data_IF_074994338982
#
_entry.id   IF_074994338982
#
_cell.length_a   1.000
_cell.length_b   1.000
_cell.length_c   1.000
_cell.angle_alpha   90.00
_cell.angle_beta   90.00
_cell.angle_gamma   90.00
#
_symmetry.space_group_name_H-M   'P 1'
#
loop_
_entity.id
_entity.type
_entity.pdbx_description
1 polymer ?
#
# COMPACT_ATOMS: atom_id res chain seq x y z
N UNK A 1 -6.64 13.15 9.09
CA UNK A 1 -5.87 12.17 10.49
C UNK A 1 -4.61 12.31 10.29
N UNK A 2 -4.00 11.94 9.22
CA UNK A 2 -2.41 12.27 9.03
C UNK A 2 -1.87 13.31 8.17
N UNK A 3 -1.51 14.24 8.25
CA UNK A 3 -1.20 15.42 7.83
C UNK A 3 0.69 15.47 8.05
N UNK A 4 1.30 15.73 6.93
CA UNK A 4 2.78 15.78 6.63
C UNK A 4 2.98 17.20 5.82
N UNK A 5 3.57 17.78 6.14
CA UNK A 5 3.95 18.96 4.81
C UNK A 5 5.14 19.60 5.04
N UNK A 6 5.88 19.18 3.74
CA UNK A 6 7.34 19.87 3.27
C UNK A 6 8.05 19.19 3.98
N UNK A 7 7.88 18.05 4.78
CA UNK A 7 8.85 17.44 5.75
C UNK A 7 10.24 17.31 5.17
N UNK A 8 11.14 17.85 5.92
CA UNK A 8 12.70 17.54 5.39
C UNK A 8 13.76 16.72 7.04
N UNK A 9 14.22 15.86 6.74
CA UNK A 9 14.85 14.92 7.68
C UNK A 9 16.36 14.00 6.97
N UNK A 10 17.62 14.84 7.50
CA UNK A 10 18.55 14.51 7.37
C UNK A 10 19.21 13.77 8.68
N UNK A 11 19.92 12.74 8.45
CA UNK A 11 21.21 12.23 9.25
C UNK A 11 22.20 12.39 8.36
N UNK A 12 22.81 12.57 9.89
CA UNK A 12 24.66 12.90 9.79
C UNK A 12 25.22 11.74 10.37
N UNK A 13 26.15 10.85 9.93
CA UNK A 13 26.70 9.88 10.20
C UNK A 13 28.48 9.93 9.87
N UNK A 14 28.73 9.08 10.03
CA UNK A 14 30.34 8.70 9.91
C UNK A 14 31.16 9.30 8.72
N UNK A 15 29.74 8.66 7.63
CA UNK A 15 30.06 8.19 6.40
C UNK A 15 29.58 10.13 5.92
N UNK A 16 28.70 10.96 6.10
CA UNK A 16 28.75 12.32 5.20
C UNK A 16 27.05 12.40 5.50
N UNK A 17 26.48 13.26 5.22
CA UNK A 17 24.95 13.54 5.64
C UNK A 17 23.80 12.67 4.41
N UNK A 18 23.25 12.42 4.96
CA UNK A 18 21.89 10.95 4.33
C UNK A 18 20.17 11.75 4.17
N UNK A 19 19.86 12.73 3.05
CA UNK A 19 18.95 13.12 3.22
C UNK A 19 17.45 12.30 2.78
N UNK A 20 17.26 11.92 4.31
CA UNK A 20 16.18 10.92 4.07
C UNK A 20 14.71 10.92 3.36
N UNK A 21 14.47 12.08 4.27
CA UNK A 21 13.47 13.05 3.37
C UNK A 21 13.76 14.58 2.63
N UNK A 22 13.46 14.75 1.56
CA UNK A 22 13.31 16.07 0.98
C UNK A 22 11.89 16.79 0.67
N UNK A 23 11.12 17.29 1.27
CA UNK A 23 10.18 18.39 1.04
C UNK A 23 8.92 17.18 0.51
N UNK A 24 8.58 16.27 1.36
CA UNK A 24 7.75 15.21 1.68
C UNK A 24 6.34 15.64 2.13
N UNK A 25 5.07 15.73 1.33
CA UNK A 25 4.17 16.19 1.66
C UNK A 25 2.97 14.75 1.75
N UNK A 26 2.37 14.73 2.28
CA UNK A 26 1.22 13.70 2.24
C UNK A 26 0.10 14.14 3.09
N UNK A 27 -1.08 13.24 2.71
CA UNK A 27 -2.17 13.80 3.72
C UNK A 27 -3.17 12.74 3.69
N UNK A 28 -3.28 11.59 4.59
CA UNK A 28 -4.33 10.53 4.79
C UNK A 28 -5.17 11.12 6.10
N UNK A 29 -6.43 10.70 5.20
CA UNK A 29 -7.95 10.74 5.98
C UNK A 29 -8.49 9.85 6.87
N UNK A 30 -9.57 10.05 7.67
CA UNK A 30 -9.84 9.13 8.83
C UNK A 30 -10.16 8.07 7.26
N UNK A 31 -10.33 6.85 8.03
CA UNK A 31 -10.35 5.71 7.31
C UNK A 31 -9.84 5.14 6.05
N UNK A 32 -8.73 5.83 5.63
CA UNK A 32 -8.27 5.41 4.91
C UNK A 32 -7.16 4.24 5.11
N UNK A 33 -6.92 3.20 3.97
CA UNK A 33 -5.82 2.28 3.73
C UNK A 33 -4.71 2.88 3.18
N UNK A 34 -3.72 3.54 3.10
CA UNK A 34 -2.95 4.24 3.06
C UNK A 34 -1.79 4.22 2.47
N UNK A 35 -1.05 3.65 1.31
CA UNK A 35 0.05 3.02 0.77
C UNK A 35 1.49 4.02 0.76
N UNK A 36 2.49 4.05 1.11
CA UNK A 36 3.78 4.01 0.59
C UNK A 36 4.47 2.91 0.47
N UNK A 37 5.25 3.18 -1.16
CA UNK A 37 5.55 2.42 -2.07
C UNK A 37 6.94 2.95 -2.35
N UNK A 38 8.30 2.26 -2.90
CA UNK A 38 9.24 2.93 -2.70
C UNK A 38 10.22 1.92 -2.51
N UNK A 39 11.47 2.37 -3.25
CA UNK A 39 12.74 1.17 -2.93
C UNK A 39 13.63 1.31 -1.63
N UNK A 40 13.84 0.43 -1.07
CA UNK A 40 14.64 -0.03 -0.05
C UNK A 40 15.60 1.65 0.23
N UNK A 41 15.58 2.11 1.13
CA UNK A 41 16.33 3.65 1.68
C UNK A 41 15.67 5.03 0.87
N UNK A 42 14.33 4.65 0.21
CA UNK A 42 13.55 5.85 -0.41
C UNK A 42 12.71 6.63 1.16
N UNK A 43 13.32 6.62 1.89
CA UNK A 43 12.81 7.45 3.19
C UNK A 43 11.86 7.00 3.95
N UNK A 44 11.35 5.93 3.51
CA UNK A 44 9.58 5.17 4.02
C UNK A 44 9.35 5.28 5.79
N UNK A 45 10.57 4.25 6.17
CA UNK A 45 10.66 4.22 7.35
C UNK A 45 10.72 5.16 8.47
N UNK A 46 11.16 6.14 7.91
CA UNK A 46 11.44 7.78 8.34
C UNK A 46 10.70 8.48 8.25
N UNK A 47 9.31 8.17 7.46
CA UNK A 47 8.38 8.96 7.40
C UNK A 47 7.10 8.64 8.18
N UNK A 48 7.53 6.89 8.85
CA UNK A 48 6.31 6.40 9.37
C UNK A 48 7.51 6.82 10.89
N UNK A 49 8.34 6.40 11.24
CA UNK A 49 8.37 7.45 12.77
C UNK A 49 8.48 8.53 12.70
N UNK A 50 8.69 9.57 11.56
CA UNK A 50 7.97 10.52 11.90
C UNK A 50 6.76 11.35 12.35
N UNK A 51 5.73 10.25 11.89
CA UNK A 51 4.29 9.97 12.56
C UNK A 51 3.93 10.04 13.35
N UNK A 52 5.18 8.61 13.99
CA UNK A 52 5.21 7.92 15.41
C UNK A 52 5.42 8.50 16.44
N UNK A 53 6.02 10.22 16.02
CA UNK A 53 6.89 11.07 16.97
C UNK A 53 8.40 10.37 17.22
N UNK A 54 8.58 9.01 16.91
CA UNK A 54 9.97 8.18 17.07
C UNK A 54 10.80 9.38 16.64
N UNK A 55 10.83 9.97 15.79
CA UNK A 55 11.84 11.06 14.99
C UNK A 55 11.53 12.37 15.00
N UNK A 56 12.30 13.25 14.57
CA UNK A 56 12.07 14.78 14.82
C UNK A 56 12.97 15.28 13.72
N UNK A 57 11.13 16.32 13.34
CA UNK A 57 11.88 16.75 11.44
C UNK A 57 12.96 17.76 11.65
N UNK A 58 13.80 17.99 10.98
CA UNK A 58 14.61 19.43 10.40
C UNK A 58 13.33 20.54 10.33
N UNK A 59 12.99 20.43 8.85
CA UNK A 59 11.66 21.24 8.74
C UNK A 59 10.71 20.59 8.39
N UNK A 60 9.26 21.72 8.35
CA UNK A 60 8.24 21.41 7.68
C UNK A 60 7.49 20.67 9.42
N UNK A 61 6.68 20.18 9.22
CA UNK A 61 5.14 19.96 10.41
C UNK A 61 5.01 18.40 10.34
N UNK A 62 4.42 17.84 11.30
CA UNK A 62 3.40 16.24 11.32
C UNK A 62 2.36 16.55 12.41
N UNK A 63 0.94 16.58 11.55
CA UNK A 63 -0.40 16.60 12.22
C UNK A 63 -0.59 15.10 12.31
N UNK A 64 -1.23 14.97 13.84
CA UNK A 64 -1.94 13.64 14.00
C UNK A 64 -3.10 13.96 14.46
N UNK A 65 -4.41 13.74 14.31
CA UNK A 65 -5.39 14.00 14.92
C UNK A 65 -5.87 15.26 15.21
N UNK A 66 -5.42 15.95 14.38
CA UNK A 66 -5.12 17.75 14.79
C UNK A 66 -4.02 18.13 15.41
N UNK A 67 -3.06 17.69 16.16
CA UNK A 67 -2.15 18.11 16.68
C UNK A 67 -0.69 18.13 16.00
N UNK A 68 -0.31 18.66 16.15
CA UNK A 68 0.95 19.73 15.63
C UNK A 68 2.21 18.59 16.25
N UNK A 69 3.37 17.44 16.32
CA UNK A 69 3.92 16.72 17.27
C UNK A 69 5.08 17.55 17.55
N UNK A 70 5.45 18.26 16.48
CA UNK A 70 6.65 19.08 17.35
C UNK A 70 6.41 20.32 18.45
N UNK A 71 5.39 20.33 18.58
CA UNK A 71 4.83 21.22 20.07
C UNK A 71 4.43 20.62 21.07
N UNK A 72 4.37 19.20 21.07
CA UNK A 72 3.79 17.92 22.19
C UNK A 72 5.06 17.79 23.19
N UNK A 73 4.49 18.19 24.16
CA UNK A 73 5.44 17.88 25.59
C UNK A 73 5.38 16.43 25.47
N UNK A 74 6.26 16.11 26.23
CA UNK A 74 6.15 14.11 26.16
C UNK A 74 4.90 14.04 26.47
N UNK A 75 4.68 14.28 27.70
CA UNK A 75 3.14 13.54 28.28
C UNK A 75 2.29 13.74 27.43
N UNK A 76 2.53 14.57 26.31
CA UNK A 76 0.94 14.73 25.29
C UNK A 76 1.25 13.64 24.57
N UNK A 77 2.22 13.84 23.42
CA UNK A 77 2.85 12.69 22.52
C UNK A 77 2.65 10.90 23.36
N UNK A 78 3.03 10.95 24.32
CA UNK A 78 2.48 9.54 25.05
C UNK A 78 0.90 9.77 24.75
N UNK A 79 0.32 10.57 25.05
CA UNK A 79 -1.20 10.37 25.36
C UNK A 79 -1.39 9.83 23.59
N UNK A 80 -0.89 10.90 22.76
CA UNK A 80 -1.28 10.39 21.13
C UNK A 80 -0.98 9.08 20.96
N UNK A 81 0.31 8.74 21.34
CA UNK A 81 0.96 7.42 20.79
C UNK A 81 -0.06 6.24 21.65
N UNK A 82 -1.19 6.65 22.44
CA UNK A 82 -1.86 5.30 22.54
C UNK A 82 -2.88 5.22 21.65
N UNK A 83 -3.07 6.44 20.95
CA UNK A 83 -4.09 6.14 19.68
C UNK A 83 -3.41 5.51 18.26
N UNK A 84 -2.06 5.06 18.06
CA UNK A 84 -1.66 4.79 17.55
C UNK A 84 -0.94 3.50 17.59
N UNK A 85 -1.20 2.38 16.86
CA UNK A 85 -0.98 1.17 17.04
C UNK A 85 0.17 0.95 15.86
N UNK A 86 1.19 0.24 15.98
CA UNK A 86 2.23 -0.34 15.33
C UNK A 86 2.53 -1.81 14.79
N UNK A 87 2.56 -2.15 13.72
CA UNK A 87 2.63 -3.64 13.43
C UNK A 87 4.31 -3.60 12.62
N UNK A 88 5.20 -4.55 12.94
CA UNK A 88 6.58 -4.21 12.36
C UNK A 88 6.62 -5.17 11.64
N UNK A 89 7.58 -5.57 10.59
CA UNK A 89 8.67 -6.30 10.13
C UNK A 89 8.87 -6.97 10.56
N UNK A 90 9.25 -7.20 11.56
CA UNK A 90 10.08 -8.68 12.32
C UNK A 90 9.23 -8.92 13.61
N UNK A 91 8.22 -8.59 13.81
CA UNK A 91 7.15 -8.65 14.58
C UNK A 91 7.19 -8.18 16.19
N UNK A 92 8.78 -7.76 16.35
CA UNK A 92 8.99 -7.29 17.90
C UNK A 92 8.30 -8.04 18.72
N UNK A 93 7.93 -9.20 19.03
CA UNK A 93 7.40 -10.59 20.01
C UNK A 93 8.67 -10.50 21.18
N UNK A 94 8.17 -10.15 22.33
CA UNK A 94 8.85 -11.20 23.49
C UNK A 94 8.26 -13.03 23.40
N UNK A 95 9.67 -13.11 22.53
CA UNK A 95 9.49 -14.60 22.41
C UNK A 95 9.73 -15.72 23.87
N UNK A 96 10.11 -15.19 24.65
CA UNK A 96 10.35 -15.63 26.49
C UNK A 96 8.75 -15.65 26.37
N UNK A 97 7.56 -15.07 26.12
CA UNK A 97 6.41 -14.83 26.73
C UNK A 97 5.38 -15.37 26.00
N UNK A 98 4.32 -15.40 26.70
CA UNK A 98 3.11 -16.50 26.07
C UNK A 98 2.19 -15.23 24.59
N UNK A 99 1.75 -15.58 24.08
CA UNK A 99 0.38 -14.89 23.46
C UNK A 99 -0.08 -13.89 24.36
N UNK A 100 -0.44 -13.95 25.10
CA UNK A 100 -1.22 -13.53 26.30
C UNK A 100 -0.49 -11.79 26.59
N UNK A 101 0.74 -12.64 27.06
CA UNK A 101 1.53 -11.55 27.44
C UNK A 101 2.11 -10.29 27.11
N UNK A 102 2.13 -11.18 25.65
CA UNK A 102 2.46 -9.88 24.62
C UNK A 102 1.33 -9.19 24.01
N UNK A 103 0.52 -9.50 24.04
CA UNK A 103 -0.83 -8.86 23.88
C UNK A 103 -1.36 -7.70 24.32
N UNK A 104 -1.32 -8.12 26.48
CA UNK A 104 -1.46 -7.28 27.44
C UNK A 104 -0.50 -6.20 27.44
N UNK A 105 0.74 -6.17 27.23
CA UNK A 105 1.83 -5.66 27.47
C UNK A 105 1.19 -4.04 27.42
N UNK A 106 1.04 -3.65 26.21
CA UNK A 106 0.75 -1.65 26.22
C UNK A 106 -0.58 -1.33 27.27
N UNK A 107 -1.54 -2.40 27.90
CA UNK A 107 -2.32 -2.37 29.02
C UNK A 107 -1.79 -2.47 30.18
N UNK A 108 -0.88 -3.44 30.58
CA UNK A 108 0.24 -3.48 31.54
C UNK A 108 1.03 -2.44 32.08
N UNK A 109 1.68 -1.69 30.91
CA UNK A 109 2.47 -0.47 31.12
C UNK A 109 1.16 0.45 31.17
N UNK A 110 0.20 0.54 31.32
CA UNK A 110 -0.61 1.69 31.40
C UNK A 110 -1.38 1.60 32.81
N UNK A 111 -1.12 0.86 33.37
CA UNK A 111 -1.54 0.06 34.92
C UNK A 111 -2.89 -0.18 34.74
N UNK A 112 -3.69 -0.74 33.82
CA UNK A 112 -4.89 -1.30 33.65
C UNK A 112 -5.23 -2.49 34.61
N UNK A 113 -6.75 -2.50 35.16
CA UNK A 113 -6.99 -3.50 36.00
C UNK A 113 -7.05 -4.78 35.36
N UNK A 114 -6.22 -5.95 35.58
CA UNK A 114 -6.35 -7.24 35.31
C UNK A 114 -7.55 -7.66 34.54
N UNK A 115 -9.01 -7.33 35.12
CA UNK A 115 -9.73 -8.30 34.75
C UNK A 115 -10.38 -7.64 33.05
N UNK A 116 -9.79 -5.76 33.06
CA UNK A 116 -10.43 -5.24 31.89
C UNK A 116 -9.31 -5.74 30.55
N UNK A 117 -8.25 -5.85 31.36
CA UNK A 117 -6.82 -6.50 30.50
C UNK A 117 -7.68 -7.89 30.22
N UNK A 118 -7.73 -8.92 31.34
CA UNK A 118 -8.31 -10.38 30.34
C UNK A 118 -9.31 -10.44 29.40
N UNK A 119 -10.44 -9.30 29.37
CA UNK A 119 -11.59 -9.19 28.28
C UNK A 119 -11.11 -8.49 27.05
N UNK A 120 -10.13 -7.43 26.83
CA UNK A 120 -9.66 -6.95 26.22
C UNK A 120 -8.65 -7.93 25.51
N UNK A 121 -8.18 -8.99 25.87
CA UNK A 121 -7.04 -9.38 24.92
C UNK A 121 -8.09 -10.58 25.05
N UNK A 122 -8.98 -11.50 25.23
CA UNK A 122 -9.90 -12.19 24.94
C UNK A 122 -10.76 -11.88 23.55
N UNK A 123 -11.08 -10.24 23.90
CA UNK A 123 -11.69 -9.57 22.55
C UNK A 123 -10.94 -9.99 21.28
N UNK A 124 -9.47 -9.10 21.44
CA UNK A 124 -8.09 -8.91 20.37
C UNK A 124 -8.04 -10.38 19.54
N UNK A 125 -7.78 -11.82 20.44
CA UNK A 125 -7.67 -13.30 20.12
C UNK A 125 -8.74 -13.21 19.35
N UNK A 126 -9.99 -13.21 19.73
CA UNK A 126 -11.19 -13.50 18.59
C UNK A 126 -11.09 -13.11 17.72
N UNK A 127 -10.91 -11.45 17.24
CA UNK A 127 -11.19 -10.92 16.00
C UNK A 127 -9.51 -11.35 15.75
N UNK A 128 -8.41 -11.70 16.01
CA UNK A 128 -7.36 -12.11 14.96
C UNK A 128 -7.43 -13.81 14.69
N UNK A 129 -8.31 -14.07 15.52
CA UNK A 129 -8.40 -15.97 15.36
C UNK A 129 -6.86 -16.56 15.94
N UNK A 130 -6.89 -16.38 17.13
CA UNK A 130 -6.13 -16.68 17.96
C UNK A 130 -6.16 -17.24 19.41
N UNK A 131 -7.77 -18.07 19.72
CA UNK A 131 -8.09 -18.04 21.07
C UNK A 131 -7.65 -18.93 21.42
N UNK A 132 -6.94 -19.85 20.92
CA UNK A 132 -7.03 -21.08 20.73
C UNK A 132 -5.30 -21.39 21.51
N UNK A 133 -4.28 -20.10 21.11
CA UNK A 133 -2.94 -19.70 21.48
C UNK A 133 -2.53 -19.00 22.42
N UNK A 134 -3.42 -18.58 23.00
CA UNK A 134 -3.46 -17.88 24.47
C UNK A 134 -2.50 -17.74 25.30
N UNK A 135 -2.23 -18.79 25.49
CA UNK A 135 -0.89 -19.65 26.50
C UNK A 135 0.15 -19.98 26.04
N UNK A 136 0.39 -20.06 24.77
CA UNK A 136 1.40 -21.01 23.82
C UNK A 136 2.37 -19.60 24.09
N UNK A 137 3.56 -20.27 24.26
CA UNK A 137 4.97 -19.40 23.54
C UNK A 137 5.15 -18.40 22.26
N UNK A 138 5.22 -17.30 22.09
CA UNK A 138 5.79 -16.98 20.99
C UNK A 138 6.35 -17.51 20.24
N UNK A 139 7.88 -18.09 20.71
CA UNK A 139 8.71 -18.60 19.55
C UNK A 139 8.28 -20.17 19.67
N UNK A 140 7.10 -20.69 19.49
CA UNK A 140 6.63 -21.93 18.99
C UNK A 140 5.52 -21.69 17.82
N UNK A 141 5.34 -20.33 17.63
CA UNK A 141 4.04 -19.69 16.54
C UNK A 141 5.03 -19.62 15.05
N UNK A 142 4.11 -20.04 14.50
CA UNK A 142 4.59 -19.70 12.99
C UNK A 142 4.40 -18.10 12.70
N UNK A 143 5.35 -17.67 11.49
CA UNK A 143 5.05 -16.28 11.01
C UNK A 143 3.75 -15.81 11.16
N UNK A 144 3.01 -16.18 10.14
CA UNK A 144 1.52 -15.18 10.29
C UNK A 144 0.85 -15.57 11.53
N UNK A 145 1.37 -16.65 12.67
CA UNK A 145 0.49 -16.31 13.73
C UNK A 145 1.47 -15.01 14.73
N UNK A 146 2.83 -15.35 14.47
CA UNK A 146 3.29 -14.43 14.88
C UNK A 146 2.67 -12.63 14.81
N UNK A 147 2.71 -12.85 13.39
CA UNK A 147 1.90 -11.86 12.74
C UNK A 147 0.53 -11.18 13.41
N UNK A 148 0.00 -11.76 13.80
CA UNK A 148 -1.22 -11.88 14.24
C UNK A 148 -1.34 -11.13 15.06
N UNK A 149 -0.17 -11.72 16.43
CA UNK A 149 0.09 -11.56 17.42
C UNK A 149 0.05 -10.06 17.75
N UNK A 150 1.31 -9.59 17.17
CA UNK A 150 1.52 -8.73 16.31
C UNK A 150 0.30 -7.55 16.22
N UNK A 151 -0.43 -7.66 15.18
CA UNK A 151 -1.46 -6.85 14.75
C UNK A 151 -2.71 -6.81 16.34
N UNK A 152 -2.15 -8.04 17.50
CA UNK A 152 -3.36 -7.86 18.23
C UNK A 152 -2.80 -7.21 19.52
N UNK A 153 -1.82 -7.23 19.69
CA UNK A 153 -0.97 -6.23 20.61
C UNK A 153 -1.37 -4.87 20.18
N UNK A 154 -1.40 -4.17 19.38
CA UNK A 154 -1.40 -3.01 18.41
C UNK A 154 -2.75 -2.40 18.45
N UNK A 155 -3.72 -3.80 18.46
CA UNK A 155 -5.17 -3.15 18.52
C UNK A 155 -5.59 -3.13 19.70
N UNK A 156 -4.84 -3.49 21.07
CA UNK A 156 -5.14 -3.65 22.52
C UNK A 156 -5.44 -2.31 23.25
N UNK A 157 -5.11 -1.09 22.75
CA UNK A 157 -4.90 0.01 23.36
C UNK A 157 -6.14 0.94 22.30
N UNK A 158 -7.12 -0.32 21.35
CA UNK A 158 -8.07 0.40 20.60
C UNK A 158 -7.70 1.74 19.86
N UNK A 159 -6.58 1.71 19.07
CA UNK A 159 -6.12 2.57 18.31
C UNK A 159 -7.03 3.10 16.62
N UNK A 160 -6.89 4.57 16.77
CA UNK A 160 -7.68 5.31 15.76
C UNK A 160 -6.40 5.07 14.58
N UNK A 161 -5.52 4.82 14.58
CA UNK A 161 -4.48 4.80 13.53
C UNK A 161 -3.46 3.28 13.38
N UNK A 162 -3.33 2.89 12.63
CA UNK A 162 -2.42 1.41 12.57
C UNK A 162 -1.34 1.53 11.75
N UNK A 163 -0.13 2.15 11.86
CA UNK A 163 1.28 2.07 11.34
C UNK A 163 1.76 0.78 10.86
N UNK A 164 1.74 0.55 9.94
CA UNK A 164 2.43 -1.23 9.17
C UNK A 164 3.58 -0.47 8.69
N UNK A 165 4.75 -1.37 9.25
CA UNK A 165 6.40 -0.99 8.80
C UNK A 165 6.65 -2.60 7.87
N UNK A 166 6.25 -2.51 6.84
CA UNK A 166 6.07 -4.05 5.58
C UNK A 166 5.55 -5.05 6.68
N UNK A 167 4.78 -5.20 7.22
CA UNK A 167 3.64 -6.14 7.74
C UNK A 167 3.99 -7.67 6.81
N UNK A 168 4.53 -7.34 5.91
CA UNK A 168 4.01 -9.08 5.13
C UNK A 168 5.34 -9.24 4.46
N UNK A 169 6.35 -8.29 4.56
CA UNK A 169 7.31 -8.88 3.44
C UNK A 169 8.15 -10.52 4.15
N UNK A 170 8.00 -10.59 5.36
CA UNK A 170 8.45 -11.86 5.90
C UNK A 170 7.78 -12.96 5.96
N UNK A 171 6.78 -12.74 4.75
CA UNK A 171 5.30 -14.18 5.13
C UNK A 171 5.33 -14.73 3.45
N UNK A 172 5.09 -15.98 3.34
CA UNK A 172 4.51 -16.69 2.13
C UNK A 172 3.51 -15.81 1.46
N UNK A 173 3.29 -15.81 0.51
CA UNK A 173 2.21 -15.32 -0.07
C UNK A 173 0.45 -15.68 0.21
N UNK A 174 0.14 -17.03 0.50
CA UNK A 174 -0.79 -17.43 1.18
C UNK A 174 -0.75 -16.70 2.67
N UNK A 175 -0.58 -16.82 3.26
CA UNK A 175 -0.06 -15.73 4.70
C UNK A 175 -0.17 -14.47 4.67
N UNK A 176 0.75 -14.08 3.75
CA UNK A 176 0.77 -12.36 3.15
C UNK A 176 -0.98 -12.21 2.72
N UNK A 177 -1.66 -12.57 2.15
CA UNK A 177 -3.66 -12.65 1.72
C UNK A 177 -4.11 -12.97 2.90
N UNK A 178 -3.77 -13.48 3.76
CA UNK A 178 -4.12 -13.73 4.95
C UNK A 178 -4.68 -12.34 5.63
N UNK A 179 -3.19 -12.12 5.97
CA UNK A 179 -2.92 -10.74 7.13
C UNK A 179 -3.31 -9.25 6.21
N UNK A 180 -3.35 -9.56 4.53
CA UNK A 180 -4.22 -8.58 4.12
C UNK A 180 -5.22 -8.39 4.36
N UNK A 181 -5.77 -9.52 4.39
CA UNK A 181 -7.70 -9.39 4.48
C UNK A 181 -8.33 -9.25 5.83
N UNK A 182 -6.86 -9.20 6.84
CA UNK A 182 -7.40 -9.11 8.15
C UNK A 182 -7.35 -7.18 8.58
N UNK A 183 -6.06 -6.67 7.97
CA UNK A 183 -5.98 -5.48 8.16
C UNK A 183 -7.30 -4.75 7.40
N UNK A 184 -7.65 -5.34 6.19
CA UNK A 184 -9.04 -4.55 5.58
C UNK A 184 -10.43 -5.13 6.09
N UNK A 185 -10.07 -6.04 7.42
CA UNK A 185 -11.52 -6.11 8.24
C UNK A 185 -10.85 -5.30 9.33
N UNK A 186 -9.97 -5.18 9.68
CA UNK A 186 -9.59 -4.19 11.04
C UNK A 186 -10.38 -2.43 10.59
N UNK A 187 -9.81 -2.48 9.09
CA UNK A 187 -10.24 -0.72 9.14
C UNK A 187 -11.72 -0.74 8.62
N UNK A 188 -12.41 -1.49 8.05
CA UNK A 188 -13.85 -1.80 7.60
C UNK A 188 -14.78 -1.82 8.70
N UNK A 189 -14.26 -2.90 9.66
CA UNK A 189 -15.18 -3.45 11.16
C UNK A 189 -15.02 -1.74 12.10
N UNK A 190 -13.70 -1.60 12.42
CA UNK A 190 -13.29 -0.93 13.88
C UNK A 190 -12.95 0.63 13.17
N UNK A 191 -12.29 0.89 11.93
CA UNK A 191 -13.27 2.38 11.44
C UNK A 191 -11.33 3.33 11.50
N UNK A 192 -10.83 2.13 11.65
CA UNK A 192 -8.92 2.32 11.97
C UNK A 192 -8.57 3.05 10.38
N UNK A 193 -7.96 4.10 10.55
CA UNK A 193 -6.91 4.31 9.74
C UNK A 193 -5.64 3.74 9.99
N UNK A 194 -5.45 3.39 8.37
CA UNK A 194 -3.98 2.51 8.22
C UNK A 194 -3.19 3.26 7.22
N UNK A 195 -1.82 3.47 7.68
CA UNK A 195 -0.83 4.00 6.84
C UNK A 195 0.07 2.33 6.99
N UNK A 196 -0.02 2.11 5.68
CA UNK A 196 1.45 0.90 5.96
C UNK A 196 2.12 1.28 4.49
N UNK A 197 3.70 0.76 4.34
CA UNK A 197 4.64 0.93 4.03
C UNK A 197 5.02 -0.50 3.52
N UNK A 198 5.24 -0.23 1.92
CA UNK A 198 5.40 -1.56 1.13
C UNK A 198 6.73 -1.12 0.24
N UNK A 199 7.00 -2.10 -0.36
CA UNK A 199 8.20 -2.42 -1.42
C UNK A 199 7.34 -3.59 -2.70
N UNK A 200 6.10 -3.71 -2.36
CA UNK A 200 5.34 -4.77 -2.95
C UNK A 200 3.87 -3.85 -3.53
N UNK A 201 4.41 -4.10 -4.75
CA UNK A 201 2.71 -3.24 -5.48
C UNK A 201 1.60 -3.79 -4.77
N UNK A 202 1.86 -5.48 -5.22
CA UNK A 202 0.26 -6.14 -4.79
C UNK A 202 -0.21 -5.72 -3.40
N UNK A 203 0.70 -5.70 -2.55
CA UNK A 203 0.35 -5.37 -1.03
C UNK A 203 -0.79 -3.94 -1.28
N UNK A 204 -0.33 -3.31 -2.15
CA UNK A 204 -1.47 -1.69 -2.37
C UNK A 204 -2.17 -1.69 -3.13
N UNK A 205 -2.41 -2.97 -3.88
CA UNK A 205 -3.77 -3.56 -5.26
C UNK A 205 -4.48 -3.75 -4.91
N UNK A 206 -4.48 -4.56 -3.42
CA UNK A 206 -4.89 -5.74 -2.73
C UNK A 206 -5.96 -4.64 -1.75
N UNK A 207 -5.22 -3.63 -0.99
CA UNK A 207 -5.93 -3.46 0.34
C UNK A 207 -6.05 -1.93 0.28
N UNK A 208 -5.43 -1.30 -0.27
CA UNK A 208 -5.08 0.63 -0.15
C UNK A 208 -6.05 1.20 -1.41
N UNK A 209 -6.34 2.53 -1.04
CA UNK A 209 -7.55 3.14 -1.38
C UNK A 209 -7.21 4.50 -2.09
N UNK A 210 -5.82 4.42 -1.07
CA UNK A 210 -4.62 6.05 -1.84
C UNK A 210 -3.37 5.53 -1.74
N UNK A 211 -2.35 6.05 -2.60
CA UNK A 211 -1.00 5.19 -2.80
C UNK A 211 0.19 6.93 -2.83
N UNK A 212 1.26 6.75 -2.04
CA UNK A 212 2.25 7.57 -2.32
C UNK A 212 2.99 6.82 -3.18
N UNK A 213 4.22 6.76 -3.65
CA UNK A 213 5.27 6.58 -4.48
C UNK A 213 6.66 7.46 -3.89
N UNK A 214 7.24 7.12 -2.82
CA UNK A 214 8.68 7.52 -2.70
C UNK A 214 9.89 6.85 -3.31
N UNK A 215 10.67 7.83 -3.75
CA UNK A 215 11.84 7.75 -4.56
C UNK A 215 12.95 8.85 -3.87
N UNK A 216 13.85 8.26 -3.91
CA UNK A 216 15.16 9.00 -2.46
C UNK A 216 14.76 10.73 -2.15
N UNK A 217 14.12 9.92 -1.06
CA UNK A 217 13.45 10.85 0.04
C UNK A 217 12.36 11.73 -0.49
N UNK A 218 12.04 11.84 -1.85
CA UNK A 218 10.59 12.47 -2.46
C UNK A 218 9.55 11.55 -2.34
N UNK A 219 8.59 12.60 -2.51
CA UNK A 219 7.08 11.81 -3.00
C UNK A 219 7.14 11.82 -3.97
N UNK A 220 7.25 11.23 -5.11
CA UNK A 220 6.98 11.66 -6.83
C UNK A 220 5.87 11.57 -7.26
N UNK A 221 4.88 10.81 -6.97
CA UNK A 221 3.45 10.72 -7.73
C UNK A 221 2.37 10.23 -6.56
N UNK A 222 1.31 10.66 -5.89
CA UNK A 222 0.52 10.25 -4.90
C UNK A 222 -0.77 10.56 -5.81
N UNK A 223 -1.59 9.71 -5.34
CA UNK A 223 -3.33 9.53 -5.81
C UNK A 223 -3.90 8.49 -5.04
N UNK A 224 -5.29 8.63 -5.51
CA UNK A 224 -6.12 6.72 -5.30
C UNK A 224 -5.17 6.20 -6.30
N UNK A 225 -5.65 4.78 -5.73
CA UNK A 225 -4.75 3.48 -6.51
C UNK A 225 -5.33 3.30 -7.72
N UNK A 226 -6.83 3.82 -7.88
CA UNK A 226 -7.06 3.83 -9.29
C UNK A 226 -6.23 4.57 -10.62
N UNK A 227 -6.26 5.74 -9.81
CA UNK A 227 -5.37 6.99 -10.89
C UNK A 227 -3.88 6.17 -11.03
N UNK A 228 -2.90 5.94 -10.16
CA UNK A 228 -1.87 5.69 -10.19
C UNK A 228 -1.52 4.24 -10.96
N UNK A 229 -2.48 3.47 -10.54
CA UNK A 229 -2.41 2.36 -11.47
C UNK A 229 -2.55 2.00 -12.93
N UNK A 230 -4.04 3.20 -12.91
CA UNK A 230 -4.18 4.39 -14.54
C UNK A 230 -3.63 4.61 -15.31
N UNK A 231 -2.72 5.30 -14.69
CA UNK A 231 -2.02 6.30 -15.56
C UNK A 231 -0.56 7.00 -14.59
N UNK A 232 0.24 6.06 -14.54
CA UNK A 232 1.38 6.00 -13.56
C UNK A 232 2.16 7.30 -14.94
N UNK A 233 2.46 8.51 -13.53
CA UNK A 233 3.04 9.21 -14.37
C UNK A 233 4.72 9.09 -14.25
N UNK A 234 5.20 9.20 -13.30
CA UNK A 234 6.87 9.25 -12.45
C UNK A 234 7.58 7.53 -13.35
N UNK A 235 8.59 7.86 -14.07
CA UNK A 235 9.18 6.17 -14.02
C UNK A 235 9.66 5.32 -13.43
N UNK A 236 9.44 5.43 -11.68
CA UNK A 236 9.66 4.73 -10.87
C UNK A 236 7.83 3.94 -10.38
N UNK A 237 6.66 5.02 -11.17
CA UNK A 237 5.55 4.67 -10.59
C UNK A 237 5.29 3.31 -11.38
N UNK A 238 5.54 3.59 -12.69
CA UNK A 238 5.61 2.74 -14.11
C UNK A 238 6.50 1.41 -13.76
N UNK A 239 7.63 1.58 -13.35
CA UNK A 239 8.16 0.01 -12.83
C UNK A 239 7.47 -0.58 -12.13
N UNK A 240 6.64 0.24 -10.96
CA UNK A 240 6.02 -0.67 -9.77
C UNK A 240 4.74 -1.40 -10.15
N UNK A 241 4.36 -0.58 -11.29
CA UNK A 241 2.89 -1.17 -12.09
C UNK A 241 2.82 -2.30 -12.55
N UNK A 242 4.11 -2.18 -13.37
CA UNK A 242 4.53 -3.34 -14.33
C UNK A 242 4.78 -4.89 -13.50
N UNK A 243 5.21 -4.55 -12.08
CA UNK A 243 5.32 -5.89 -11.48
C UNK A 243 3.96 -6.38 -11.20
N UNK A 244 3.00 -5.68 -11.34
CA UNK A 244 1.70 -6.06 -10.85
C UNK A 244 0.84 -6.43 -12.31
N UNK A 245 0.68 -5.47 -13.26
CA UNK A 245 0.10 -4.86 -14.38
C UNK A 245 0.48 -5.66 -15.51
N UNK A 246 0.55 -7.09 -16.07
CA UNK A 246 1.35 -7.53 -17.24
C UNK A 246 0.43 -7.07 -18.22
N UNK A 247 0.74 -5.58 -18.63
CA UNK A 247 0.70 -4.63 -19.80
C UNK A 247 1.76 -5.04 -21.09
N UNK A 248 2.68 -5.53 -21.00
CA UNK A 248 3.69 -5.54 -21.97
C UNK A 248 3.18 -6.32 -23.09
N UNK A 249 3.54 -6.16 -24.85
CA UNK A 249 3.43 -7.08 -25.17
C UNK A 249 4.23 -7.67 -25.63
N UNK A 250 4.01 -9.37 -25.51
CA UNK A 250 5.28 -9.97 -25.56
C UNK A 250 6.17 -9.80 -27.00
N UNK A 251 7.86 -10.27 -27.13
CA UNK A 251 8.68 -9.94 -27.94
C UNK A 251 7.70 -10.48 -29.45
N UNK A 252 7.38 -12.29 -29.05
CA UNK A 252 6.64 -12.72 -30.24
C UNK A 252 5.99 -12.19 -30.79
N UNK A 253 4.71 -11.38 -30.10
CA UNK A 253 3.64 -10.57 -30.55
C UNK A 253 4.10 -9.73 -31.62
N UNK A 254 5.65 -8.53 -30.84
CA UNK A 254 6.28 -7.70 -31.80
C UNK A 254 6.89 -8.43 -33.17
N UNK A 255 7.14 -9.57 -33.20
CA UNK A 255 8.00 -10.02 -34.09
C UNK A 255 7.03 -10.56 -35.38
N UNK A 256 6.18 -11.38 -34.93
CA UNK A 256 4.64 -11.26 -35.58
C UNK A 256 4.02 -10.56 -36.57
N UNK A 257 3.96 -8.90 -35.17
CA UNK A 257 3.71 -7.95 -36.19
C UNK A 257 4.85 -7.52 -37.28
N UNK A 258 6.35 -7.58 -37.02
CA UNK A 258 7.08 -7.10 -37.81
C UNK A 258 7.14 -7.82 -39.43
N UNK A 259 6.60 -9.58 -39.43
CA UNK A 259 6.87 -9.76 -40.25
C UNK A 259 5.32 -9.92 -41.58
N UNK A 260 4.62 -9.27 -40.98
CA UNK A 260 3.07 -9.56 -41.67
C UNK A 260 3.30 -7.97 -42.82
N UNK A 261 3.19 -8.24 -43.69
CA UNK A 261 3.16 -7.08 -44.41
C UNK A 261 1.91 -5.91 -45.02
N UNK A 262 1.30 -6.37 -43.98
CA UNK A 262 -0.09 -5.49 -43.91
C UNK A 262 -0.01 -4.32 -42.89
N UNK A 263 -0.49 -3.39 -42.85
CA UNK A 263 -0.38 -2.30 -42.27
C UNK A 263 -1.23 -2.31 -40.88
N UNK A 264 -0.75 -3.05 -39.98
CA UNK A 264 -1.92 -2.67 -38.57
C UNK A 264 -1.01 -2.10 -37.52
N UNK A 265 -1.89 -1.04 -36.64
CA UNK A 265 -1.09 -0.77 -35.28
C UNK A 265 -1.32 -2.05 -34.27
N UNK A 266 -0.36 -2.27 -33.46
CA UNK A 266 -0.79 -2.49 -31.93
C UNK A 266 -1.31 -1.68 -31.14
N UNK A 267 -2.65 -1.74 -30.94
CA UNK A 267 -3.06 -0.81 -29.58
C UNK A 267 -3.47 -1.12 -28.29
N UNK A 268 -2.94 -0.18 -27.34
CA UNK A 268 -3.49 -0.95 -26.01
C UNK A 268 -4.74 -0.15 -25.37
N UNK A 269 -5.54 -1.09 -25.35
CA UNK A 269 -6.91 -0.27 -24.71
C UNK A 269 -6.74 -0.61 -23.47
N UNK A 270 -7.03 -0.20 -21.96
CA UNK A 270 -6.98 0.29 -20.40
C UNK A 270 -8.53 0.66 -20.22
N UNK A 271 -9.04 -0.35 -19.55
CA UNK A 271 -10.93 0.21 -19.19
C UNK A 271 -10.36 -0.32 -17.41
N UNK A 272 -10.84 0.99 -16.95
CA UNK A 272 -11.07 1.02 -15.39
C UNK A 272 -12.22 1.64 -15.04
N UNK A 273 -12.74 0.80 -13.74
CA UNK A 273 -13.67 1.23 -12.78
C UNK A 273 -15.26 1.04 -13.83
N UNK A 274 -16.06 2.36 -13.80
CA UNK A 274 -17.01 1.99 -14.99
C UNK A 274 -16.96 2.22 -16.13
N UNK A 275 -15.85 1.83 -16.87
CA UNK A 275 -15.50 1.94 -18.75
C UNK A 275 -15.54 0.56 -18.62
N UNK A 276 -15.27 -0.30 -17.30
CA UNK A 276 -14.93 -1.83 -18.07
C UNK A 276 -16.63 -2.48 -18.65
N UNK A 277 -17.58 -1.67 -17.87
CA UNK A 277 -19.03 -1.86 -18.37
C UNK A 277 -18.92 -1.39 -20.13
N UNK A 278 -19.00 -0.94 -20.62
CA UNK A 278 -19.00 -0.10 -22.19
C UNK A 278 -18.69 -1.21 -23.38
N UNK A 279 -19.51 -1.64 -24.00
CA UNK A 279 -18.85 -2.89 -25.03
C UNK A 279 -17.76 -2.26 -25.83
N UNK A 280 -17.07 -0.73 -25.44
CA UNK A 280 -16.29 -0.44 -26.70
C UNK A 280 -15.69 -1.46 -27.59
N UNK A 281 -15.58 -2.46 -27.07
CA UNK A 281 -14.76 -3.59 -28.43
C UNK A 281 -15.53 -3.64 -29.30
N UNK A 282 -17.06 -4.14 -28.83
CA UNK A 282 -17.90 -4.28 -30.19
C UNK A 282 -18.42 -3.04 -30.81
N UNK A 283 -18.03 -1.48 -30.04
CA UNK A 283 -18.25 -0.54 -30.90
C UNK A 283 -17.19 -0.38 -31.85
N UNK A 284 -16.37 -0.60 -31.64
CA UNK A 284 -14.79 -0.28 -32.51
C UNK A 284 -15.03 -1.57 -33.68
N UNK A 285 -15.50 -2.39 -33.45
CA UNK A 285 -15.71 -3.78 -34.76
C UNK A 285 -16.64 -3.36 -35.63
N UNK A 286 -17.61 -2.45 -34.72
CA UNK A 286 -18.83 -1.84 -36.01
C UNK A 286 -18.40 -0.57 -36.67
N UNK A 287 -17.38 -0.06 -36.77
CA UNK A 287 -16.64 1.29 -37.59
C UNK A 287 -16.39 0.92 -38.67
N UNK A 288 -16.57 1.29 -39.77
CA UNK A 288 -16.40 0.48 -41.77
C UNK A 288 -14.75 1.07 -41.75
N UNK A 289 -14.30 -0.70 -42.38
CA UNK A 289 -13.15 -0.40 -42.24
C UNK A 289 -12.39 -0.53 -41.34
N UNK A 290 -12.69 -1.11 -40.12
CA UNK A 290 -11.33 -1.34 -39.22
C UNK A 290 -12.09 -3.07 -38.69
N UNK A 291 -10.73 -3.31 -38.87
CA UNK A 291 -10.53 -4.76 -38.34
C UNK A 291 -9.90 -4.99 -36.69
N UNK A 292 -10.54 -5.74 -36.02
CA UNK A 292 -9.67 -5.84 -34.82
C UNK A 292 -9.96 -7.76 -34.47
N UNK A 293 -8.49 -7.88 -33.91
CA UNK A 293 -8.11 -8.83 -33.34
C UNK A 293 -8.06 -8.80 -31.97
N UNK A 294 -8.28 -9.90 -31.02
CA UNK A 294 -7.38 -9.74 -29.65
C UNK A 294 -6.46 -10.73 -29.30
N UNK A 295 -5.20 -10.00 -29.41
CA UNK A 295 -3.73 -10.77 -28.88
C UNK A 295 -3.92 -10.89 -27.61
N UNK A 296 -4.35 -10.41 -26.90
CA UNK A 296 -4.11 -10.44 -25.46
C UNK A 296 -5.28 -9.99 -24.29
N UNK A 297 -5.71 -10.33 -23.30
CA UNK A 297 -6.72 -9.73 -22.30
C UNK A 297 -6.08 -10.21 -21.62
N UNK A 298 -6.23 -8.83 -20.11
CA UNK A 298 -5.98 -9.04 -18.74
C UNK A 298 -6.97 -8.11 -17.80
N UNK A 299 -7.20 -9.35 -17.14
CA UNK A 299 -7.99 -8.31 -15.85
C UNK A 299 -8.16 -8.39 -14.52
N UNK A 300 -7.65 -7.89 -14.24
CA UNK A 300 -6.92 -7.08 -12.62
C UNK A 300 -8.31 -6.75 -11.92
N UNK A 301 -8.52 -7.29 -10.48
CA UNK A 301 -9.22 -6.20 -9.27
C UNK A 301 -8.30 -5.64 -8.92
N UNK A 302 -8.84 -4.31 -8.96
CA UNK A 302 -8.15 -2.96 -7.74
C UNK A 302 -8.99 -2.47 -7.24
N UNK A 303 -9.45 -3.73 -6.01
CA UNK A 303 -10.35 -3.34 -4.65
C UNK A 303 -11.43 -3.86 -5.11
N UNK A 304 -12.44 -2.74 -5.32
CA UNK A 304 -13.85 -2.96 -5.15
C UNK A 304 -14.26 -2.48 -6.98
N UNK A 305 -12.66 -2.78 -8.07
CA UNK A 305 -12.70 -1.96 -9.32
C UNK A 305 -11.95 -3.11 -10.25
N UNK A 306 -12.89 -2.82 -11.42
CA UNK A 306 -11.95 -4.08 -12.43
C UNK A 306 -10.69 -3.24 -13.27
N UNK A 307 -9.36 -3.41 -13.81
CA UNK A 307 -9.03 -2.94 -14.94
C UNK A 307 -9.14 -3.81 -15.85
N UNK A 308 -9.32 -3.95 -16.81
CA UNK A 308 -8.96 -4.68 -18.20
C UNK A 308 -8.07 -3.71 -19.13
N UNK A 309 -7.00 -4.79 -19.45
CA UNK A 309 -6.08 -4.56 -20.75
C UNK A 309 -6.45 -5.20 -21.54
N UNK A 310 -6.28 -5.15 -22.78
CA UNK A 310 -6.65 -5.48 -24.05
C UNK A 310 -5.12 -5.30 -25.18
N UNK A 311 -4.71 -5.80 -25.75
CA UNK A 311 -3.66 -5.66 -26.31
C UNK A 311 -4.52 -6.07 -28.04
N UNK A 312 -4.44 -5.11 -28.86
CA UNK A 312 -5.06 -5.40 -30.50
C UNK A 312 -4.21 -4.77 -31.80
N UNK A 313 -4.16 -6.20 -32.23
CA UNK A 313 -3.79 -5.25 -33.83
C UNK A 313 -5.34 -5.20 -34.34
N UNK A 314 -4.61 -3.56 -34.78
CA UNK A 314 -5.98 -2.96 -35.33
C UNK A 314 -5.44 -2.77 -36.92
N UNK A 315 -6.29 -3.27 -38.09
CA UNK A 315 -6.01 -2.83 -39.74
C UNK A 315 -6.94 -2.14 -40.18
N UNK A 316 -6.34 -1.19 -40.80
CA UNK A 316 -7.23 -0.15 -41.59
C UNK A 316 -7.19 -0.53 -43.11
N UNK A 317 -8.85 -1.11 -43.63
CA UNK A 317 -8.64 -1.25 -44.52
C UNK A 317 -8.86 -0.48 -45.55
N UNK A 318 -9.29 0.81 -45.57
CA UNK A 318 -9.82 1.69 -46.53
C UNK A 318 -8.85 3.32 -46.19
N UNK A 319 -8.31 3.78 -45.13
CA UNK A 319 -7.69 4.84 -44.99
C UNK A 319 -6.47 5.12 -45.69
N UNK A 320 -6.11 5.41 -47.14
CA UNK A 320 -4.86 6.30 -47.96
C UNK A 320 -5.39 7.40 -47.45
N UNK A 321 -4.71 7.99 -46.66
CA UNK A 321 -3.82 9.30 -46.76
C UNK A 321 -4.29 10.53 -46.26
N UNK A 322 -4.65 10.55 -45.33
CA UNK A 322 -3.66 12.30 -44.67
C UNK A 322 -2.95 11.96 -43.34
N UNK A 323 -1.49 11.63 -43.82
CA UNK A 323 -0.82 11.51 -42.78
C UNK A 323 -0.92 13.25 -42.43
N UNK A 324 -1.45 13.59 -40.86
CA UNK A 324 -0.84 14.57 -40.23
C UNK A 324 0.17 13.54 -39.52
N UNK A 325 1.58 13.93 -39.34
CA UNK A 325 2.30 14.14 -38.64
C UNK A 325 1.81 14.39 -36.93
N UNK A 326 1.54 13.77 -36.22
CA UNK A 326 1.79 14.01 -34.67
C UNK A 326 2.68 13.11 -33.89
N UNK A 327 4.09 13.73 -33.65
CA UNK A 327 4.79 13.11 -32.89
C UNK A 327 4.21 12.46 -31.34
N UNK A 328 4.50 11.30 -31.35
CA UNK A 328 5.32 10.76 -30.37
C UNK A 328 4.89 11.24 -28.90
#
# INVERSE_FOLDING_TARGET
MIKVEHANKTFSGKYGKVHALQDVSIHVEKGDIYGIIGFSGAGKSTLIRLVNGLETLDSGTVTVHGEELGSLKKPQLRKLRRKIGMVFQQFNLLESKTVYHNIALPLILEKVPKAEIDKKVKEVLRFVELEDKKDVYVSQLSGGQKQRVGIARALTTTPDILLCDEATSALDPQTTEAILKLLKKINREMGVTILLITHQMQVVQMICNKVAVMEKGQVVEAGSVLDVFGKPQAPVTKRFVQTVVNDQIPESIISLVKEQKEHFRVERLKFIGSSVKRPVISDICHVEGIVVNILGATVQELQDNIMCVFILPVSYTHLRAHETEADL
#
